data_IF_581064583222
#
_entry.id   IF_581064583222
#
_cell.length_a   1.000
_cell.length_b   1.000
_cell.length_c   1.000
_cell.angle_alpha   90.00
_cell.angle_beta   90.00
_cell.angle_gamma   90.00
#
_symmetry.space_group_name_H-M   'P 1'
#
loop_
_entity.id
_entity.type
_entity.pdbx_description
1 polymer ?
#
# COMPACT_ATOMS: atom_id res chain seq x y z
N UNK A 1 60.44 1.09 27.58
CA UNK A 1 59.27 2.33 27.96
C UNK A 1 58.95 2.27 26.29
N UNK A 2 57.53 1.98 25.82
CA UNK A 2 56.45 1.20 26.59
C UNK A 2 55.79 0.29 25.57
N UNK A 3 55.53 -0.85 25.32
CA UNK A 3 54.75 -1.88 24.39
C UNK A 3 53.14 -1.43 24.85
N UNK A 4 52.66 -0.17 25.39
CA UNK A 4 51.04 0.03 25.54
C UNK A 4 50.13 0.86 24.73
N UNK A 5 50.89 1.18 23.49
CA UNK A 5 50.31 1.96 22.71
C UNK A 5 49.50 1.30 21.33
N UNK A 6 49.64 -0.24 21.00
CA UNK A 6 49.03 -0.82 19.78
C UNK A 6 48.13 -1.40 20.40
N UNK A 7 47.42 -1.41 21.13
CA UNK A 7 46.23 -1.92 21.89
C UNK A 7 45.10 -1.03 22.23
N UNK A 8 44.87 0.26 21.67
CA UNK A 8 43.35 1.16 21.56
C UNK A 8 42.99 1.31 20.09
N UNK A 9 43.95 0.76 19.70
CA UNK A 9 42.90 1.09 17.98
C UNK A 9 42.40 -0.14 16.97
N UNK A 10 42.55 -1.41 17.70
CA UNK A 10 41.84 -3.00 17.17
C UNK A 10 40.48 -3.26 17.77
N UNK A 11 40.01 -2.16 18.21
CA UNK A 11 38.66 -2.70 19.31
C UNK A 11 37.58 -1.81 18.90
N UNK A 12 36.72 -1.10 17.58
CA UNK A 12 36.14 -0.84 16.79
C UNK A 12 35.44 -1.78 15.52
N UNK A 13 35.88 -2.48 14.95
CA UNK A 13 35.42 -3.21 13.84
C UNK A 13 35.17 -4.98 13.97
N UNK A 14 34.36 -4.81 14.87
CA UNK A 14 34.34 -6.37 15.11
C UNK A 14 32.56 -6.50 15.71
N UNK A 15 31.48 -5.17 14.86
CA UNK A 15 30.41 -5.51 15.22
C UNK A 15 29.77 -7.11 14.72
N UNK A 16 30.01 -7.84 15.05
CA UNK A 16 29.13 -9.12 15.42
C UNK A 16 27.71 -8.76 13.79
N UNK A 17 28.36 -9.35 13.19
CA UNK A 17 26.97 -9.29 12.01
C UNK A 17 26.50 -10.88 11.88
N UNK A 18 26.78 -11.48 13.21
CA UNK A 18 25.86 -13.25 13.63
C UNK A 18 24.79 -12.37 14.36
N UNK A 19 23.52 -12.65 13.41
CA UNK A 19 22.24 -12.13 14.81
C UNK A 19 21.18 -12.27 14.20
N UNK A 20 20.47 -11.90 12.20
CA UNK A 20 19.83 -11.62 11.80
C UNK A 20 19.69 -12.43 10.51
N UNK A 21 19.34 -14.18 10.58
CA UNK A 21 18.16 -14.34 9.68
C UNK A 21 17.36 -13.28 8.92
N UNK A 22 17.71 -12.95 8.05
CA UNK A 22 16.88 -12.00 7.08
C UNK A 22 16.27 -13.27 7.00
N UNK A 23 14.76 -13.44 7.59
CA UNK A 23 14.04 -14.15 7.20
C UNK A 23 12.99 -13.26 6.32
N UNK A 24 13.47 -13.54 4.54
CA UNK A 24 12.43 -12.78 3.74
C UNK A 24 11.29 -12.80 4.27
N UNK A 25 10.55 -11.86 4.49
CA UNK A 25 8.76 -12.10 4.80
C UNK A 25 8.53 -13.21 4.24
N UNK A 26 8.08 -14.61 4.96
CA UNK A 26 7.35 -15.17 4.32
C UNK A 26 6.31 -14.86 3.82
N UNK A 27 6.07 -14.54 2.20
CA UNK A 27 5.01 -14.18 1.34
C UNK A 27 3.91 -15.30 1.28
N UNK A 28 3.06 -14.86 2.11
CA UNK A 28 2.24 -16.03 1.74
C UNK A 28 1.38 -15.88 0.35
N UNK A 29 1.37 -16.91 0.22
CA UNK A 29 0.24 -17.47 -1.48
C UNK A 29 -1.07 -17.18 -0.86
N UNK A 30 -1.46 -16.57 -1.88
CA UNK A 30 -3.33 -16.63 -1.64
C UNK A 30 -3.65 -17.65 -2.07
N UNK A 31 -4.28 -18.67 -1.55
CA UNK A 31 -5.14 -20.08 -2.12
C UNK A 31 -6.66 -19.39 -2.95
N UNK A 32 -6.21 -19.03 -4.36
CA UNK A 32 -7.74 -18.63 -5.25
C UNK A 32 -7.58 -20.10 -6.04
N UNK A 33 -8.77 -19.98 -6.49
CA UNK A 33 -9.05 -21.16 -8.04
C UNK A 33 -8.61 -20.06 -9.19
N UNK A 34 -8.78 -20.74 -10.22
CA UNK A 34 -8.20 -19.73 -11.69
C UNK A 34 -9.67 -18.68 -11.69
N UNK A 35 -10.37 -18.82 -11.94
CA UNK A 35 -11.71 -17.74 -12.27
C UNK A 35 -11.25 -16.52 -11.02
N UNK A 36 -11.03 -17.00 -9.55
CA UNK A 36 -11.08 -15.95 -8.37
C UNK A 36 -9.54 -15.17 -8.57
N UNK A 37 -7.99 -15.54 -9.15
CA UNK A 37 -7.18 -14.80 -9.68
C UNK A 37 -6.92 -14.37 -10.44
N UNK A 38 -7.97 -14.51 -11.62
CA UNK A 38 -8.04 -13.87 -13.04
C UNK A 38 -8.83 -12.55 -12.44
N UNK A 39 -9.75 -12.75 -11.67
CA UNK A 39 -10.84 -11.75 -11.08
C UNK A 39 -9.86 -10.57 -10.41
N UNK A 40 -8.85 -11.45 -9.01
CA UNK A 40 -8.23 -10.35 -8.36
C UNK A 40 -7.04 -9.70 -9.09
N UNK A 41 -6.55 -10.32 -9.86
CA UNK A 41 -5.80 -9.45 -10.64
C UNK A 41 -6.21 -8.36 -11.65
N UNK A 42 -7.41 -8.52 -12.43
CA UNK A 42 -8.16 -7.39 -13.51
C UNK A 42 -8.58 -6.24 -12.37
N UNK A 43 -8.51 -6.30 -11.27
CA UNK A 43 -9.55 -5.85 -10.33
C UNK A 43 -8.08 -4.62 -9.16
N UNK A 44 -6.88 -5.82 -9.29
CA UNK A 44 -5.61 -5.08 -9.03
C UNK A 44 -4.64 -3.93 -10.02
N UNK A 45 -4.98 -4.39 -11.30
CA UNK A 45 -4.56 -3.63 -12.28
C UNK A 45 -5.53 -2.14 -12.42
N UNK A 46 -6.61 -2.46 -12.18
CA UNK A 46 -7.77 -1.67 -12.13
C UNK A 46 -7.13 -0.32 -10.92
N UNK A 47 -7.14 -0.95 -10.02
CA UNK A 47 -6.79 0.26 -8.88
C UNK A 47 -5.67 0.66 -8.92
N UNK A 48 -4.22 0.16 -9.88
CA UNK A 48 -3.21 0.48 -9.91
C UNK A 48 -2.78 1.37 -11.02
N UNK A 49 -3.89 1.43 -11.60
CA UNK A 49 -4.26 2.47 -12.94
C UNK A 49 -4.97 3.58 -12.28
N UNK A 50 -5.87 3.71 -11.51
CA UNK A 50 -5.92 4.51 -11.06
C UNK A 50 -5.47 5.16 -10.06
N UNK A 51 -4.83 4.74 -9.49
CA UNK A 51 -3.74 4.72 -8.36
C UNK A 51 -2.54 5.79 -8.99
N UNK A 52 -2.25 5.25 -9.76
CA UNK A 52 -1.13 6.17 -10.93
C UNK A 52 -1.87 7.29 -11.41
N UNK A 53 -2.86 7.56 -11.87
CA UNK A 53 -3.71 8.35 -12.61
C UNK A 53 -4.07 9.59 -11.53
N UNK A 54 -4.48 9.13 -10.45
CA UNK A 54 -4.42 10.15 -9.13
C UNK A 54 -3.48 10.55 -8.52
N UNK A 55 -2.17 9.86 -8.49
CA UNK A 55 -0.71 10.74 -8.07
C UNK A 55 -0.26 11.83 -9.10
N UNK A 56 -0.65 10.79 -10.47
CA UNK A 56 0.09 12.41 -11.34
C UNK A 56 -0.83 13.65 -11.44
N UNK A 57 -2.29 13.51 -11.44
CA UNK A 57 -3.40 14.53 -11.29
C UNK A 57 -2.84 15.53 -9.89
N UNK A 58 -2.56 15.01 -9.20
CA UNK A 58 -1.94 15.33 -7.23
C UNK A 58 -0.92 16.64 -7.99
N UNK A 59 0.36 15.46 -8.49
CA UNK A 59 1.50 16.26 -8.82
C UNK A 59 1.44 17.40 -9.86
N UNK A 60 0.33 17.45 -10.74
CA UNK A 60 0.18 18.82 -11.54
C UNK A 60 -0.89 19.34 -11.07
N UNK A 61 -1.53 19.42 -9.99
CA UNK A 61 -2.41 20.45 -9.29
C UNK A 61 -3.86 20.43 -9.62
N UNK A 62 -4.53 19.02 -10.86
CA UNK A 62 -5.70 19.33 -11.19
C UNK A 62 -6.53 19.04 -10.22
N UNK A 63 -7.00 19.97 -9.04
CA UNK A 63 -8.11 19.71 -8.56
C UNK A 63 -9.40 18.79 -8.83
N UNK A 64 -9.78 19.31 -9.64
CA UNK A 64 -11.16 18.53 -9.86
C UNK A 64 -11.09 16.87 -10.52
N UNK A 65 -9.90 16.61 -11.51
CA UNK A 65 -9.91 15.31 -11.80
C UNK A 65 -9.07 14.42 -10.54
N UNK A 66 -8.62 15.26 -9.64
CA UNK A 66 -8.14 14.02 -8.69
C UNK A 66 -8.81 14.01 -7.63
N UNK A 67 -10.19 15.09 -7.48
CA UNK A 67 -11.46 14.60 -6.69
C UNK A 67 -11.95 13.52 -7.29
N UNK A 68 -12.24 13.27 -8.75
CA UNK A 68 -13.03 12.41 -9.24
C UNK A 68 -12.41 11.00 -9.41
N UNK A 69 -10.96 11.10 -9.60
CA UNK A 69 -10.13 9.70 -9.43
C UNK A 69 -10.06 9.24 -8.27
N UNK A 70 -10.05 10.18 -6.70
CA UNK A 70 -9.91 9.52 -5.62
C UNK A 70 -11.48 9.36 -5.11
N UNK A 71 -12.56 9.53 -5.54
CA UNK A 71 -14.15 9.34 -5.11
C UNK A 71 -14.24 7.81 -5.65
N UNK A 72 -13.83 7.80 -6.92
CA UNK A 72 -13.76 6.32 -7.91
C UNK A 72 -12.78 5.27 -6.95
N UNK A 73 -11.43 5.46 -6.41
CA UNK A 73 -10.92 4.87 -5.47
C UNK A 73 -11.44 4.43 -4.40
N UNK A 74 -12.70 5.15 -3.77
CA UNK A 74 -12.78 5.53 -2.28
C UNK A 74 -14.33 4.09 -2.14
N UNK A 75 -14.98 4.47 -3.50
CA UNK A 75 -16.38 4.12 -3.25
C UNK A 75 -15.68 2.72 -4.27
N UNK A 76 -14.69 2.51 -5.18
CA UNK A 76 -14.59 0.70 -5.45
C UNK A 76 -14.70 -0.25 -5.14
N UNK A 77 -14.95 -0.35 -3.22
CA UNK A 77 -15.74 -1.33 -2.39
C UNK A 77 -17.17 -1.79 -2.90
N UNK A 78 -18.13 -0.48 -3.02
CA UNK A 78 -19.39 -0.05 -3.39
C UNK A 78 -19.67 -0.64 -5.06
N UNK A 79 -18.48 -0.43 -5.61
CA UNK A 79 -18.91 -1.39 -6.96
C UNK A 79 -19.08 -2.69 -6.92
N UNK A 80 -20.91 -2.87 -8.23
CA UNK A 80 -20.82 -4.26 -8.03
C UNK A 80 -20.06 -4.90 -9.23
N UNK A 81 -18.95 -5.30 -8.74
CA UNK A 81 -18.03 -6.23 -9.44
C UNK A 81 -18.66 -7.67 -8.71
N UNK A 82 -19.59 -8.50 -9.32
CA UNK A 82 -19.78 -9.95 -8.85
C UNK A 82 -19.26 -10.76 -8.64
N UNK A 83 -17.56 -10.35 -9.58
CA UNK A 83 -16.49 -11.58 -9.52
C UNK A 83 -15.84 -11.26 -7.90
N UNK A 84 -15.43 -9.76 -8.04
CA UNK A 84 -14.88 -9.30 -7.13
C UNK A 84 -15.47 -9.31 -5.68
N UNK A 85 -16.95 -9.28 -5.51
CA UNK A 85 -17.72 -9.71 -4.37
C UNK A 85 -17.35 -10.64 -3.74
N UNK A 86 -17.20 -11.82 -4.48
CA UNK A 86 -16.90 -12.98 -4.23
C UNK A 86 -15.37 -13.06 -3.75
N UNK A 87 -14.17 -12.81 -4.64
CA UNK A 87 -13.19 -13.01 -4.81
C UNK A 87 -12.78 -12.07 -3.15
N UNK A 88 -13.10 -10.65 -3.28
CA UNK A 88 -12.44 -10.04 -1.92
C UNK A 88 -13.05 -10.72 -0.77
N UNK A 89 -14.77 -11.23 -0.78
CA UNK A 89 -14.85 -11.89 0.31
C UNK A 89 -14.21 -12.76 0.75
N UNK A 90 -14.06 -13.99 -0.34
CA UNK A 90 -13.23 -14.63 0.12
C UNK A 90 -11.34 -14.39 0.71
N UNK A 91 -10.88 -13.58 0.11
CA UNK A 91 -10.31 -12.52 0.50
C UNK A 91 -10.30 -12.03 1.81
N UNK A 92 -11.09 -11.46 2.34
CA UNK A 92 -11.54 -11.13 3.69
C UNK A 92 -11.41 -12.37 4.53
N UNK A 93 -12.24 -12.97 4.38
CA UNK A 93 -12.40 -14.41 4.88
C UNK A 93 -10.72 -15.01 5.53
N UNK A 94 -10.03 -14.87 4.19
CA UNK A 94 -8.49 -15.17 4.62
C UNK A 94 -7.58 -14.43 5.54
N UNK A 95 -7.81 -12.89 4.71
CA UNK A 95 -7.46 -11.89 5.55
C UNK A 95 -7.63 -11.10 6.36
N UNK A 96 -8.52 -11.92 7.34
CA UNK A 96 -8.70 -11.45 8.54
C UNK A 96 -8.04 -12.12 9.86
N UNK A 97 -7.28 -12.98 9.52
CA UNK A 97 -5.98 -13.29 10.14
C UNK A 97 -4.40 -12.53 10.01
N UNK A 98 -4.14 -11.89 9.58
CA UNK A 98 -2.88 -10.89 8.48
C UNK A 98 -3.79 -9.65 8.25
N UNK A 99 -4.47 -8.66 8.96
CA UNK A 99 -4.98 -7.25 8.87
C UNK A 99 -5.45 -6.30 7.55
N UNK A 100 -5.14 -7.97 6.26
CA UNK A 100 -5.26 -7.50 5.23
C UNK A 100 -6.39 -6.39 4.96
N UNK A 101 -7.52 -6.43 5.31
CA UNK A 101 -8.88 -5.91 5.34
C UNK A 101 -8.64 -4.76 5.74
N UNK A 102 -7.59 -4.24 7.06
CA UNK A 102 -7.45 -3.08 7.93
C UNK A 102 -6.85 -2.28 6.47
N UNK A 103 -5.79 -2.78 5.67
CA UNK A 103 -5.03 -1.96 4.73
C UNK A 103 -5.70 -1.41 3.58
N UNK A 104 -6.72 -2.17 3.23
CA UNK A 104 -8.05 -2.23 2.18
C UNK A 104 -8.61 -0.96 2.67
N UNK A 105 -9.36 -1.06 3.80
CA UNK A 105 -10.01 -0.04 4.77
C UNK A 105 -9.32 1.72 4.56
N UNK A 106 -7.83 1.54 4.78
CA UNK A 106 -7.33 2.50 5.19
C UNK A 106 -7.05 3.20 3.88
N UNK A 107 -6.78 2.53 2.62
CA UNK A 107 -6.99 2.97 1.05
C UNK A 107 -8.21 3.71 0.87
N UNK A 108 -9.28 3.22 0.92
CA UNK A 108 -10.54 3.79 0.56
C UNK A 108 -10.89 5.06 1.30
N UNK A 109 -10.51 5.04 2.99
CA UNK A 109 -10.51 5.70 3.89
C UNK A 109 -9.65 6.70 3.29
N UNK A 110 -8.57 6.97 3.04
CA UNK A 110 -7.30 7.70 2.62
C UNK A 110 -7.90 8.62 1.43
N UNK A 111 -8.59 7.41 0.63
CA UNK A 111 -8.87 8.07 -1.18
C UNK A 111 -10.44 8.77 -0.43
N UNK A 112 -11.41 8.45 0.16
CA UNK A 112 -12.47 9.54 0.41
C UNK A 112 -11.50 10.46 1.09
N UNK A 113 -10.54 10.86 2.05
CA UNK A 113 -9.72 12.36 2.42
C UNK A 113 -9.24 13.00 1.57
N UNK A 114 -9.12 12.35 0.41
CA UNK A 114 -8.58 13.30 -0.73
C UNK A 114 -9.52 13.95 -1.45
N UNK A 115 -10.43 13.19 -1.71
CA UNK A 115 -11.77 13.64 -2.51
C UNK A 115 -12.30 15.05 -1.56
N UNK A 116 -12.57 14.49 -0.06
CA UNK A 116 -13.05 15.58 0.56
C UNK A 116 -12.72 16.76 0.88
N UNK A 117 -11.07 16.71 0.85
CA UNK A 117 -10.16 17.78 0.74
C UNK A 117 -10.26 19.20 -0.62
N UNK A 118 -10.59 18.15 -1.52
CA UNK A 118 -10.53 18.68 -2.62
C UNK A 118 -11.53 18.86 -3.46
N UNK A 119 -12.40 19.01 -2.55
CA UNK A 119 -14.06 19.20 -2.81
C UNK A 119 -14.27 20.63 -1.63
N UNK A 120 -13.69 20.48 -0.70
CA UNK A 120 -14.58 21.65 0.33
C UNK A 120 -13.41 23.04 -0.15
N UNK A 121 -12.27 22.85 -0.84
CA UNK A 121 -11.60 23.89 -1.24
C UNK A 121 -11.16 24.33 -2.74
N UNK A 122 -11.09 25.53 -3.20
CA UNK A 122 -10.58 25.74 -4.73
C UNK A 122 -9.22 26.01 -4.45
N UNK A 123 -8.82 26.32 -3.31
CA UNK A 123 -7.27 26.01 -3.14
C UNK A 123 -6.83 25.14 -1.92
N UNK A 124 -6.81 23.69 -2.29
CA UNK A 124 -6.93 23.06 -1.28
C UNK A 124 -5.32 22.67 -0.43
N UNK A 125 -5.14 22.44 0.46
CA UNK A 125 -3.50 21.87 1.64
C UNK A 125 -3.05 20.64 0.60
N UNK A 126 -2.49 20.96 -0.47
CA UNK A 126 -1.44 20.02 -1.63
C UNK A 126 -0.89 19.14 -0.16
N UNK A 127 0.05 20.00 1.10
CA UNK A 127 0.42 18.77 1.94
C UNK A 127 -0.08 17.99 2.25
N UNK A 128 -1.34 18.37 2.96
CA UNK A 128 -2.60 17.21 3.74
C UNK A 128 -3.04 16.14 2.39
N UNK A 129 -3.01 17.07 1.20
CA UNK A 129 -3.96 16.05 -0.25
C UNK A 129 -2.39 14.64 -0.22
N UNK A 130 -1.27 15.24 -0.37
CA UNK A 130 0.08 14.61 -0.80
C UNK A 130 0.09 13.28 0.50
N UNK A 131 0.06 13.86 1.78
CA UNK A 131 -0.08 12.84 3.15
C UNK A 131 -1.34 12.00 3.33
N UNK A 132 -2.44 11.79 2.86
CA UNK A 132 -3.51 11.14 2.07
C UNK A 132 -2.91 10.10 0.83
N UNK A 133 -2.03 10.49 0.02
CA UNK A 133 -1.19 9.65 -1.20
C UNK A 133 -0.72 8.66 -0.73
N UNK A 134 0.27 9.15 -0.01
CA UNK A 134 1.49 8.64 0.58
C UNK A 134 0.78 7.26 2.42
N UNK A 135 -0.43 7.76 2.58
CA UNK A 135 -1.22 6.87 3.53
C UNK A 135 -1.57 6.16 2.31
N UNK A 136 -2.23 5.89 1.59
CA UNK A 136 -2.43 4.84 0.53
C UNK A 136 -1.23 3.87 -0.16
N UNK A 137 -0.64 4.42 -0.63
CA UNK A 137 1.22 3.97 -0.92
C UNK A 137 1.46 2.95 -0.10
N UNK A 138 1.50 3.76 0.88
CA UNK A 138 1.90 2.69 2.15
C UNK A 138 1.03 1.17 2.73
N UNK A 139 -0.36 1.71 2.71
CA UNK A 139 -1.01 0.69 3.09
C UNK A 139 -0.97 -0.89 1.65
N UNK A 140 -1.00 -0.12 0.21
CA UNK A 140 -0.73 -1.00 -0.68
C UNK A 140 0.95 -1.92 -0.72
N UNK A 141 1.50 -1.00 -0.01
CA UNK A 141 2.91 -1.86 0.17
C UNK A 141 3.09 -2.94 1.00
N UNK A 142 2.11 -2.80 2.28
CA UNK A 142 2.26 -3.30 2.92
C UNK A 142 1.54 -4.49 3.02
N UNK A 143 0.29 -4.59 2.36
CA UNK A 143 -0.71 -5.77 1.79
C UNK A 143 0.18 -6.60 0.92
N UNK A 144 1.17 -6.06 -0.05
CA UNK A 144 1.95 -6.42 -1.34
C UNK A 144 3.05 -7.39 -0.78
N UNK A 145 3.24 -6.86 1.04
CA UNK A 145 4.69 -7.66 1.29
C UNK A 145 4.13 -8.87 2.39
N UNK A 146 2.90 -8.64 2.84
CA UNK A 146 2.33 -9.72 2.79
C UNK A 146 2.04 -11.16 2.20
N UNK A 147 1.37 -10.97 1.17
CA UNK A 147 1.01 -11.63 0.27
C UNK A 147 2.02 -11.39 -1.01
N UNK A 148 2.66 -12.35 -2.03
CA UNK A 148 3.32 -12.18 -3.03
C UNK A 148 2.37 -12.53 -4.17
N UNK A 149 1.82 -10.96 -4.28
CA UNK A 149 0.53 -10.99 -5.05
C UNK A 149 1.55 -9.81 -6.14
N UNK A 150 1.97 -10.71 -7.29
CA UNK A 150 2.27 -10.61 -8.70
C UNK A 150 1.15 -10.72 -9.56
N UNK A 151 0.71 -9.52 -9.55
CA UNK A 151 -0.36 -9.35 -10.49
C UNK A 151 0.25 -8.91 -12.09
#
# INVERSE_FOLDING_TARGET
>A
MSKLLYFIFLLSIGVVFWGGWLSAPSTKTLKLNSPQTEALRREMIDMDIQLRSLASLISLGYRIPASDASRHLSDWQNENHPRMKEAFAQLVGEFKRDNTLTYATQVFSSAKQISSILKASKSPDWNLVQNHLSKILQNCRNCHVIYDVKY
#
